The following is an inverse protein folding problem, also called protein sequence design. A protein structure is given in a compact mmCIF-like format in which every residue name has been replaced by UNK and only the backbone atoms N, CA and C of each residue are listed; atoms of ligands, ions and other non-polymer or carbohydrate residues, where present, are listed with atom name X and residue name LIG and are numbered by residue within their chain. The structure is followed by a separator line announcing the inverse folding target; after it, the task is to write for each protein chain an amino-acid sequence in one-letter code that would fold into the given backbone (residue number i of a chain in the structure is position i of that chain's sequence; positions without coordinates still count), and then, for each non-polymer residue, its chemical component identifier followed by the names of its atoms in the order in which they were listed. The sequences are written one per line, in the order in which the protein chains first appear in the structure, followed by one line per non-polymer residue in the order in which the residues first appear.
data_IF_770134372836
#
_entry.id   IF_770134372836
#
_cell.length_a   1.000
_cell.length_b   1.000
_cell.length_c   1.000
_cell.angle_alpha   90.00
_cell.angle_beta   90.00
_cell.angle_gamma   90.00
#
_symmetry.space_group_name_H-M   'P 1'
#
loop_
_entity.id
_entity.type
_entity.pdbx_description
1 polymer ?
#
# COMPACT_ATOMS: atom_id res chain seq x y z
N UNK A 1 1.42 8.84 20.41
CA UNK A 1 2.00 9.32 19.13
C UNK A 1 1.02 9.49 18.01
N UNK A 2 0.87 9.99 17.12
CA UNK A 2 -0.38 10.15 16.52
C UNK A 2 -0.30 8.81 15.35
N UNK A 3 -1.15 8.34 15.68
CA UNK A 3 -1.06 7.06 14.14
C UNK A 3 -0.66 7.53 13.05
N UNK A 4 -0.03 7.53 11.95
CA UNK A 4 0.50 7.97 10.82
C UNK A 4 0.72 7.09 9.93
N UNK A 5 -0.73 7.94 8.83
CA UNK A 5 -0.99 6.90 7.66
C UNK A 5 -0.06 6.93 6.37
N UNK A 6 0.29 5.27 5.85
CA UNK A 6 0.43 5.68 4.48
C UNK A 6 -0.22 4.82 3.03
N UNK A 7 -0.46 5.85 2.74
CA UNK A 7 -0.97 5.79 1.07
C UNK A 7 -0.42 4.82 0.30
N UNK A 8 -0.21 3.79 0.50
CA UNK A 8 0.09 2.80 -0.79
C UNK A 8 -0.21 2.91 -2.16
N UNK A 9 0.24 3.87 -2.96
CA UNK A 9 -0.54 4.09 -4.44
C UNK A 9 -0.21 3.09 -5.39
N UNK A 10 -1.24 2.79 -5.95
CA UNK A 10 -1.78 2.30 -7.54
C UNK A 10 -1.82 3.21 -8.50
N UNK A 11 -2.38 3.32 -9.32
CA UNK A 11 -2.90 3.86 -10.70
C UNK A 11 -4.15 4.67 -10.67
N UNK A 12 -4.46 5.79 -10.86
CA UNK A 12 -5.63 6.63 -10.84
C UNK A 12 -5.72 7.36 -10.04
N UNK A 13 -7.56 8.15 -9.92
CA UNK A 13 -7.23 8.98 -9.18
C UNK A 13 -7.39 8.82 -7.56
N UNK A 14 -7.41 7.96 -6.82
CA UNK A 14 -7.79 7.44 -5.65
C UNK A 14 -6.54 8.11 -4.54
N UNK A 15 -5.28 7.44 -4.47
CA UNK A 15 -4.06 7.48 -4.08
C UNK A 15 -4.44 9.73 -4.05
N UNK A 16 -4.19 10.22 -5.08
CA UNK A 16 -3.97 11.62 -5.16
C UNK A 16 -5.80 12.08 -4.01
N UNK A 17 -6.77 11.52 -4.12
CA UNK A 17 -7.81 11.84 -3.17
C UNK A 17 -7.49 11.72 -1.86
N UNK A 18 -6.76 10.49 -1.54
CA UNK A 18 -6.62 10.30 -0.12
C UNK A 18 -5.66 10.80 0.42
N UNK A 19 -4.44 11.52 -0.76
CA UNK A 19 -3.50 12.59 -0.41
C UNK A 19 -3.67 13.93 0.05
N UNK A 20 -5.17 14.28 -0.69
CA UNK A 20 -5.70 15.94 -0.11
C UNK A 20 -6.77 15.58 1.30
N UNK A 21 -7.19 14.32 1.05
CA UNK A 21 -7.98 13.96 2.84
C UNK A 21 -6.97 14.25 3.85
N UNK A 22 -5.80 13.72 3.32
CA UNK A 22 -4.91 13.23 4.86
C UNK A 22 -3.03 14.10 4.07
N UNK A 23 -2.88 15.35 4.26
CA UNK A 23 -1.70 15.43 3.52
C UNK A 23 -0.86 15.81 5.14
N UNK A 24 -1.13 14.90 5.79
CA UNK A 24 0.21 14.32 6.91
C UNK A 24 0.61 12.86 6.66
N UNK A 25 -0.07 12.11 5.34
CA UNK A 25 0.34 10.87 5.31
C UNK A 25 1.47 10.97 4.18
N UNK A 26 2.17 9.74 4.50
CA UNK A 26 3.57 9.02 3.80
C UNK A 26 2.74 8.56 2.74
N UNK A 27 3.32 9.30 1.31
CA UNK A 27 2.84 9.12 -0.09
C UNK A 27 3.92 7.77 -0.18
N UNK A 28 3.58 6.32 -0.73
CA UNK A 28 4.45 5.39 -1.14
C UNK A 28 3.79 4.93 -2.34
N UNK A 29 4.88 5.47 -3.49
CA UNK A 29 4.96 4.91 -4.92
C UNK A 29 5.45 3.46 -4.94
N UNK A 30 5.37 2.68 -5.56
CA UNK A 30 6.03 1.54 -6.51
C UNK A 30 6.69 1.45 -7.75
N UNK A 31 7.90 0.80 -7.88
CA UNK A 31 8.29 0.75 -8.63
C UNK A 31 7.86 0.29 -9.74
N UNK A 32 7.96 0.87 -11.01
CA UNK A 32 6.94 0.40 -12.35
C UNK A 32 5.18 0.68 -12.09
N UNK A 33 4.72 1.84 -11.49
CA UNK A 33 3.33 1.99 -11.09
C UNK A 33 3.57 3.54 -11.26
N UNK A 34 2.94 4.00 -12.82
CA UNK A 34 3.01 5.50 -13.12
C UNK A 34 1.67 6.75 -11.99
N UNK A 35 2.42 6.71 -10.87
CA UNK A 35 1.76 7.88 -10.07
C UNK A 35 2.19 8.74 -9.92
N UNK A 36 1.93 10.05 -10.35
CA UNK A 36 2.04 11.55 -10.02
C UNK A 36 2.15 11.54 -8.36
N UNK A 37 3.28 12.22 -7.51
CA UNK A 37 3.80 12.37 -6.19
C UNK A 37 3.25 13.17 -5.79
N UNK A 38 1.86 13.24 -5.04
CA UNK A 38 1.71 15.11 -4.58
C UNK A 38 2.61 15.89 -3.74
N UNK A 39 2.31 17.24 -4.08
CA UNK A 39 3.43 18.10 -3.45
C UNK A 39 3.28 18.62 -2.03
N UNK A 40 4.22 18.34 -1.14
CA UNK A 40 4.35 18.61 -0.34
C UNK A 40 4.21 17.29 1.00
N UNK A 41 3.89 16.78 0.00
CA UNK A 41 3.60 15.16 1.41
C UNK A 41 5.09 14.38 0.98
N UNK A 42 5.14 13.82 2.25
CA UNK A 42 6.87 12.59 2.52
C UNK A 42 6.37 11.21 1.07
N UNK A 43 7.30 11.55 0.75
CA UNK A 43 7.38 10.52 -0.66
C UNK A 43 8.34 9.10 0.47
N UNK A 44 7.77 8.26 -0.10
CA UNK A 44 8.67 7.06 0.58
C UNK A 44 8.35 5.98 -1.44
N UNK A 45 9.84 5.72 -1.77
CA UNK A 45 10.05 5.68 -3.40
C UNK A 45 9.60 3.83 -2.34
N UNK A 46 9.07 2.82 -3.08
CA UNK A 46 8.99 1.33 -2.42
C UNK A 46 9.31 0.23 -4.25
N UNK A 47 9.28 -1.03 -3.70
CA UNK A 47 9.69 -1.44 -4.91
C UNK A 47 8.68 -3.14 -4.14
N UNK A 48 7.95 -4.02 -5.07
CA UNK A 48 6.73 -4.96 -4.61
C UNK A 48 8.14 -6.02 -4.27
N UNK A 49 9.38 -6.31 -5.31
CA UNK A 49 10.32 -7.42 -4.89
C UNK A 49 11.13 -6.42 -3.62
N UNK A 50 10.66 -6.00 -3.03
CA UNK A 50 11.64 -5.63 -1.57
C UNK A 50 10.62 -5.07 -0.64
N UNK A 51 9.54 -5.96 0.03
CA UNK A 51 8.97 -5.77 0.73
C UNK A 51 9.48 -5.50 2.48
N UNK A 52 10.30 -6.38 2.99
CA UNK A 52 11.45 -6.32 3.92
C UNK A 52 11.48 -4.56 4.20
N UNK A 53 12.56 -4.02 3.20
CA UNK A 53 12.77 -2.92 3.25
C UNK A 53 11.71 -1.53 2.85
N UNK A 54 10.47 -2.25 2.82
CA UNK A 54 8.79 -1.00 2.77
C UNK A 54 8.55 -1.11 4.25
N UNK A 55 8.54 -2.48 4.76
CA UNK A 55 8.39 -2.63 6.22
C UNK A 55 9.21 -1.78 6.91
N UNK A 56 10.61 -2.07 7.12
CA UNK A 56 11.05 -1.14 7.96
C UNK A 56 11.29 0.05 7.61
N UNK A 57 11.16 0.74 6.89
CA UNK A 57 11.04 2.34 6.82
C UNK A 57 9.55 2.70 6.68
N UNK A 58 8.55 2.05 6.80
CA UNK A 58 6.98 2.42 7.10
C UNK A 58 7.30 2.68 8.88
N UNK A 59 8.10 1.25 9.58
CA UNK A 59 8.55 1.35 10.68
C UNK A 59 9.29 2.35 11.31
N UNK A 60 10.30 2.62 10.41
CA UNK A 60 10.96 3.82 11.05
C UNK A 60 10.48 5.08 10.98
N UNK A 61 9.66 5.28 9.71
CA UNK A 61 8.60 6.89 9.70
C UNK A 61 7.22 7.11 10.64
N UNK A 62 7.49 5.79 11.65
CA UNK A 62 6.85 5.86 13.12
C UNK A 62 5.15 5.73 12.21
N UNK A 63 4.81 4.63 11.16
CA UNK A 63 3.85 4.64 10.28
C UNK A 63 3.38 3.50 11.34
N UNK A 64 1.61 3.35 11.11
CA UNK A 64 1.14 1.96 11.85
C UNK A 64 -0.36 1.75 11.32
N UNK A 65 -0.77 2.64 10.28
CA UNK A 65 -1.82 2.47 9.49
C UNK A 65 -1.43 2.57 8.03
N UNK A 66 -2.06 2.05 7.24
CA UNK A 66 -1.79 1.80 5.51
C UNK A 66 -3.18 1.40 5.09
N UNK A 67 -3.19 2.47 3.55
CA UNK A 67 -4.24 2.01 2.83
C UNK A 67 -3.68 2.10 1.45
N UNK A 68 -4.06 1.24 0.72
CA UNK A 68 -4.08 0.53 -0.60
C UNK A 68 -4.79 1.20 -1.07
N UNK A 69 -4.90 2.52 -2.46
CA UNK A 69 -5.36 3.49 -3.07
C UNK A 69 -4.73 3.12 -4.88
N UNK A 70 -5.95 2.62 -5.65
CA UNK A 70 -6.11 2.52 -6.47
C UNK A 70 -5.67 1.21 -7.35
N UNK A 71 -5.64 1.10 -8.49
CA UNK A 71 -5.32 0.15 -9.39
C UNK A 71 -3.61 -0.31 -8.94
N UNK A 72 -4.04 -1.78 -8.72
CA UNK A 72 -2.47 -2.44 -8.47
C UNK A 72 -2.44 -3.40 -9.63
N UNK A 73 -1.50 -3.29 -10.77
CA UNK A 73 -1.27 -4.36 -11.47
C UNK A 73 -0.59 -4.86 -11.06
N UNK A 74 -0.33 -6.84 -11.88
CA UNK A 74 0.31 -7.62 -10.52
C UNK A 74 2.09 -7.16 -10.96
N UNK A 75 2.81 -7.26 -10.17
CA UNK A 75 3.62 -6.67 -10.60
C UNK A 75 4.82 -8.04 -11.36
N UNK A 76 5.61 -7.18 -12.36
CA UNK A 76 7.12 -8.37 -12.30
C UNK A 76 8.14 -8.90 -11.26
N UNK A 77 7.90 -9.63 -10.53
CA UNK A 77 8.71 -9.93 -9.59
C UNK A 77 9.90 -10.23 -9.85
N UNK A 78 10.73 -9.89 -9.54
CA UNK A 78 12.53 -10.82 -9.99
C UNK A 78 12.80 -11.22 -8.84
N UNK A 79 12.97 -12.32 -8.64
CA UNK A 79 13.76 -12.79 -7.28
C UNK A 79 14.90 -12.74 -7.29
N UNK A 80 15.35 -12.15 -7.99
CA UNK A 80 17.02 -11.43 -7.41
C UNK A 80 17.64 -10.32 -6.86
N UNK A 81 16.15 -9.86 -6.56
CA UNK A 81 16.22 -8.25 -6.38
C UNK A 81 15.17 -8.66 -5.03
N UNK A 82 14.67 -10.13 -4.29
CA UNK A 82 14.07 -10.10 -3.27
C UNK A 82 14.79 -10.04 -2.09
N UNK A 83 14.34 -8.92 -0.83
CA UNK A 83 15.34 -9.48 -0.06
C UNK A 83 14.61 -10.63 1.35
N UNK A 84 15.39 -10.68 2.59
CA UNK A 84 15.16 -11.86 2.70
C UNK A 84 13.85 -11.97 3.77
N UNK A 85 12.54 -10.70 3.49
CA UNK A 85 11.37 -11.30 4.15
C UNK A 85 10.73 -11.31 2.85
N UNK A 86 10.88 -10.72 1.84
CA UNK A 86 9.83 -10.69 0.31
C UNK A 86 10.78 -12.59 -0.17
N UNK A 87 11.92 -12.95 0.16
CA UNK A 87 12.06 -14.74 0.07
C UNK A 87 11.27 -15.37 0.61
N UNK A 88 10.65 -15.08 1.88
CA UNK A 88 9.94 -15.87 2.88
C UNK A 88 8.13 -15.85 2.44
N UNK A 89 8.20 -14.49 1.92
CA UNK A 89 6.63 -14.31 1.65
C UNK A 89 6.65 -14.49 0.13
N UNK A 90 7.10 -14.34 -0.77
CA UNK A 90 6.92 -14.98 -2.35
C UNK A 90 6.28 -16.23 -2.38
N UNK A 91 6.93 -16.86 -2.08
CA UNK A 91 5.59 -18.32 -2.10
C UNK A 91 4.50 -18.35 -2.05
N UNK A 92 3.89 -17.43 -0.84
CA UNK A 92 2.47 -17.33 -0.25
C UNK A 92 2.11 -16.17 -1.19
N UNK A 93 2.53 -15.19 -1.92
CA UNK A 93 1.93 -14.42 -2.89
C UNK A 93 1.68 -14.54 -4.27
N UNK A 94 2.65 -15.64 -4.62
CA UNK A 94 2.72 -15.92 -5.75
C UNK A 94 1.44 -16.94 -6.01
N UNK A 95 1.29 -17.83 -4.75
CA UNK A 95 0.13 -18.75 -4.43
C UNK A 95 -1.24 -17.98 -4.85
N UNK A 96 -1.42 -16.56 -4.06
CA UNK A 96 -2.49 -16.35 -3.94
C UNK A 96 -2.75 -15.10 -5.68
N UNK A 97 -1.92 -14.77 -6.24
CA UNK A 97 -1.77 -14.29 -7.39
C UNK A 97 -2.41 -15.38 -8.56
N UNK A 98 -2.38 -16.75 -8.15
CA UNK A 98 -2.86 -17.52 -9.33
C UNK A 98 -4.18 -17.80 -9.17
N UNK A 99 -4.96 -17.60 -7.78
CA UNK A 99 -6.41 -17.79 -7.81
C UNK A 99 -6.71 -16.66 -7.77
N UNK A 100 -6.54 -15.08 -8.02
CA UNK A 100 -7.30 -14.17 -8.81
C UNK A 100 -6.97 -12.98 -7.61
N UNK A 101 -7.36 -12.06 -8.41
CA UNK A 101 -7.12 -9.83 -7.48
C UNK A 101 -7.18 -10.34 -6.50
N UNK A 102 -8.98 -10.80 -5.76
CA UNK A 102 -9.35 -10.84 -4.33
C UNK A 102 -8.55 -11.81 -3.44
N UNK A 103 -8.26 -12.58 -4.12
CA UNK A 103 -7.07 -13.84 -3.22
C UNK A 103 -5.58 -12.99 -2.80
N UNK A 104 -5.38 -11.98 -3.97
CA UNK A 104 -4.00 -11.43 -4.04
C UNK A 104 -3.98 -10.28 -2.89
N UNK A 105 -5.17 -9.51 -2.86
CA UNK A 105 -5.20 -8.29 -2.06
C UNK A 105 -5.52 -8.91 -0.90
N UNK A 106 -6.25 -10.03 -0.32
CA UNK A 106 -6.61 -10.30 0.99
C UNK A 106 -5.03 -11.01 1.72
N UNK A 107 -4.47 -11.74 0.36
CA UNK A 107 -3.04 -12.01 1.01
C UNK A 107 -2.25 -10.70 1.21
N UNK A 108 -2.23 -9.87 0.59
CA UNK A 108 -1.30 -8.69 0.98
C UNK A 108 -1.65 -8.07 2.00
N UNK A 109 -3.47 -7.54 2.40
CA UNK A 109 -3.42 -6.98 3.64
C UNK A 109 -3.50 -7.85 4.98
N UNK A 110 -3.44 -8.90 4.51
CA UNK A 110 -3.04 -10.41 6.16
C UNK A 110 -1.48 -10.07 6.09
N UNK A 111 -0.51 -10.01 5.22
CA UNK A 111 1.05 -9.80 5.54
C UNK A 111 0.74 -8.57 5.99
N UNK A 112 0.45 -7.35 5.41
CA UNK A 112 0.81 -6.09 6.33
C UNK A 112 0.05 -5.76 7.76
N UNK A 113 -1.18 -6.84 8.05
CA UNK A 113 -1.55 -7.17 9.53
C UNK A 113 -0.51 -7.81 9.98
N UNK A 114 -0.05 -8.93 9.52
CA UNK A 114 1.20 -9.79 10.31
C UNK A 114 2.10 -9.03 10.62
N UNK A 115 2.95 -8.04 10.01
CA UNK A 115 3.87 -7.47 10.12
C UNK A 115 3.57 -6.03 11.50
N UNK A 116 2.45 -5.98 11.58
CA UNK A 116 2.10 -5.04 12.51
C UNK A 116 0.99 -3.52 12.25
N UNK A 117 1.11 -3.57 11.35
CA UNK A 117 0.25 -2.51 10.43
C UNK A 117 -1.17 -2.73 10.38
N UNK A 118 -2.22 -1.50 10.68
CA UNK A 118 -3.56 -1.34 10.35
C UNK A 118 -3.73 -0.96 9.22
N UNK A 119 -4.60 -2.18 8.69
CA UNK A 119 -4.79 -2.02 6.98
C UNK A 119 -6.15 -1.23 6.92
N UNK A 120 -6.12 0.16 6.72
CA UNK A 120 -7.59 1.06 6.44
C UNK A 120 -8.29 0.80 5.29
N UNK A 121 -9.51 0.68 4.92
CA UNK A 121 -10.29 1.47 3.92
C UNK A 121 -9.94 2.77 3.36
N UNK A 122 -10.55 2.89 2.29
CA UNK A 122 -10.10 4.04 1.64
C UNK A 122 -11.25 5.12 2.28
N UNK A 123 -12.59 4.26 2.34
CA UNK A 123 -13.23 5.22 3.16
C UNK A 123 -13.48 5.89 4.63
N UNK A 124 -12.30 4.83 5.16
CA UNK A 124 -11.90 5.44 6.63
C UNK A 124 -11.27 6.51 6.61
N UNK A 125 -10.31 6.71 5.18
CA UNK A 125 -9.76 7.88 5.10
C UNK A 125 -10.10 9.03 4.69
N UNK A 126 -11.07 9.08 3.57
CA UNK A 126 -11.64 9.97 2.77
C UNK A 126 -13.33 9.81 2.74
N UNK A 127 -14.31 9.68 4.45
CA UNK A 127 -15.50 9.34 4.26
C UNK A 127 -16.54 9.79 3.15
N UNK A 128 -15.96 11.02 2.37
CA UNK A 128 -16.91 12.00 1.63
C UNK A 128 -16.78 10.54 -0.27
N UNK A 129 -15.75 9.74 0.13
CA UNK A 129 -15.59 8.65 -0.73
C UNK A 129 -17.36 7.75 -1.13
N UNK A 130 -17.87 7.67 0.15
CA UNK A 130 -19.30 7.00 -0.32
C UNK A 130 -20.33 8.04 -0.87
N UNK A 131 -21.39 7.14 -1.33
CA UNK A 131 -22.50 7.97 -2.07
C UNK A 131 -23.28 8.12 -1.33
N UNK A 132 -24.27 9.26 -1.12
CA UNK A 132 -25.28 9.11 0.10
C UNK A 132 -26.12 8.44 -0.01
N UNK A 133 -25.67 7.43 1.40
CA UNK A 133 -27.28 6.68 1.39
C UNK A 133 -28.55 6.91 1.28
N UNK A 134 -29.16 7.20 -0.02
CA UNK A 134 -30.44 7.16 -0.28
C UNK A 134 -31.43 7.16 0.99
N UNK A 135 -32.11 7.95 1.46
CA UNK A 135 -33.01 7.34 2.47
C UNK A 135 -34.52 6.92 1.45
#
# INVERSE_FOLDING_TARGET
MEPRLAILAGTGALPQILAEADPKAVFVSFAGVDVDVPDGLIHLPAAFDRLGTLFDGLHESGITEVVFAGAMSRPALNPANFDARMMALAPRLMAAMGQGDDALLREVAAVFTEEGFVVKAAHEVAPDLMLPTET
#
